data_IF_111398508895
#
_entry.id   IF_111398508895
#
_cell.length_a   1.000
_cell.length_b   1.000
_cell.length_c   1.000
_cell.angle_alpha   90.00
_cell.angle_beta   90.00
_cell.angle_gamma   90.00
#
_symmetry.space_group_name_H-M   'P 1'
#
loop_
_entity.id
_entity.type
_entity.pdbx_description
1 polymer ?
#
# COMPACT_ATOMS: atom_id res chain seq x y z
N UNK A 1 10.32 -0.78 -15.89
CA UNK A 1 10.06 -2.93 -16.46
C UNK A 1 8.65 -2.93 -17.06
N UNK A 2 8.99 -3.08 -18.21
CA UNK A 2 7.57 -2.95 -19.58
C UNK A 2 6.99 -4.28 -19.36
N UNK A 3 6.57 -5.32 -20.21
CA UNK A 3 5.73 -6.66 -19.97
C UNK A 3 6.69 -7.64 -19.17
N UNK A 4 7.60 -7.45 -19.16
CA UNK A 4 8.82 -8.26 -18.57
C UNK A 4 8.56 -8.03 -16.57
N UNK A 5 7.88 -7.30 -16.35
CA UNK A 5 7.76 -6.54 -14.69
C UNK A 5 5.94 -7.65 -14.53
N UNK A 6 5.89 -8.40 -15.71
CA UNK A 6 4.17 -8.66 -15.00
C UNK A 6 4.51 -10.54 -14.95
N UNK A 7 5.88 -10.63 -15.18
CA UNK A 7 6.37 -12.15 -15.22
C UNK A 7 7.07 -12.63 -13.76
N UNK A 8 6.71 -13.97 -13.25
CA UNK A 8 7.34 -14.19 -12.10
C UNK A 8 8.21 -14.46 -11.80
N UNK A 9 9.49 -14.05 -12.93
CA UNK A 9 10.90 -13.78 -13.36
C UNK A 9 11.72 -12.77 -12.50
N UNK A 10 11.05 -11.82 -11.86
CA UNK A 10 11.38 -10.66 -11.45
C UNK A 10 10.53 -10.53 -10.17
N UNK A 11 11.49 -9.44 -9.33
CA UNK A 11 10.67 -9.19 -7.80
C UNK A 11 9.77 -7.75 -7.81
N UNK A 12 9.86 -7.46 -9.13
CA UNK A 12 8.97 -5.87 -8.80
C UNK A 12 7.16 -6.16 -9.15
N UNK A 13 7.09 -7.68 -9.81
CA UNK A 13 5.20 -8.11 -9.85
C UNK A 13 4.89 -8.57 -8.55
N UNK A 14 5.77 -9.05 -7.12
CA UNK A 14 5.74 -9.28 -5.91
C UNK A 14 5.41 -8.43 -5.39
N UNK A 15 6.57 -7.92 -5.16
CA UNK A 15 6.81 -6.44 -4.27
C UNK A 15 5.16 -5.30 -4.70
N UNK A 16 4.84 -5.03 -5.94
CA UNK A 16 3.55 -4.48 -6.42
C UNK A 16 2.66 -5.64 -5.86
N UNK A 17 2.53 -6.74 -5.53
CA UNK A 17 1.37 -7.26 -4.97
C UNK A 17 1.00 -6.87 -3.68
N UNK A 18 2.46 -7.25 -2.78
CA UNK A 18 2.55 -7.19 -1.38
C UNK A 18 2.40 -5.56 -0.82
N UNK A 19 2.40 -4.95 -1.79
CA UNK A 19 2.83 -3.04 -1.39
C UNK A 19 0.94 -2.66 -1.18
N UNK A 20 -0.22 -3.69 -1.39
CA UNK A 20 -1.77 -3.24 -1.22
C UNK A 20 -1.61 -3.46 0.22
N UNK A 21 -1.10 -4.82 0.77
CA UNK A 21 -1.50 -5.18 2.39
C UNK A 21 -0.87 -3.83 3.24
N UNK A 22 0.05 -2.73 2.78
CA UNK A 22 0.81 -2.03 3.29
C UNK A 22 -0.27 -0.83 3.50
N UNK A 23 -1.33 -1.10 2.98
CA UNK A 23 -2.76 -0.07 2.47
C UNK A 23 -3.72 -0.26 3.81
N UNK A 24 -3.87 -1.42 4.05
CA UNK A 24 -4.96 -2.03 5.08
C UNK A 24 -4.42 -3.32 6.34
N UNK A 25 -3.03 -3.84 6.19
CA UNK A 25 -2.95 -4.43 7.29
C UNK A 25 -2.82 -4.21 8.52
N UNK A 26 -2.75 -2.88 9.11
CA UNK A 26 -2.42 -2.05 10.11
C UNK A 26 -3.09 -1.04 10.18
N UNK A 27 -4.46 -1.04 9.65
CA UNK A 27 -5.36 0.18 9.69
C UNK A 27 -5.23 0.41 8.48
N UNK A 28 -6.83 0.53 7.70
CA UNK A 28 -7.02 0.89 6.24
C UNK A 28 -6.15 2.81 6.28
N UNK A 29 -5.63 3.16 5.21
CA UNK A 29 -5.55 4.28 4.82
C UNK A 29 -6.01 5.46 5.41
N UNK A 30 -7.84 5.08 4.93
CA UNK A 30 -8.83 5.90 5.39
C UNK A 30 -9.37 6.75 7.36
N UNK A 31 -8.86 5.23 8.02
CA UNK A 31 -8.72 5.23 9.60
C UNK A 31 -7.55 5.97 9.83
N UNK A 32 -6.55 5.93 9.14
CA UNK A 32 -5.38 7.27 9.69
C UNK A 32 -5.63 8.29 9.26
N UNK A 33 -6.22 8.71 8.12
CA UNK A 33 -6.64 10.07 8.21
C UNK A 33 -7.30 10.64 8.82
N UNK A 34 -8.58 9.64 8.98
CA UNK A 34 -9.58 9.98 10.03
C UNK A 34 -8.42 10.63 11.58
N UNK A 35 -7.73 9.48 11.79
CA UNK A 35 -7.13 9.95 13.19
C UNK A 35 -5.97 11.16 13.12
N UNK A 36 -5.52 11.27 12.21
CA UNK A 36 -4.60 11.87 12.01
C UNK A 36 -5.97 13.61 11.79
N UNK A 37 -6.75 14.04 11.04
CA UNK A 37 -7.55 14.36 11.37
C UNK A 37 -7.91 15.11 12.00
N UNK A 38 -8.65 14.14 13.13
CA UNK A 38 -8.89 14.62 14.92
C UNK A 38 -7.71 14.67 15.32
N UNK A 39 -6.49 14.56 15.27
CA UNK A 39 -5.24 15.01 16.18
C UNK A 39 -5.21 16.59 15.89
N UNK A 40 -4.91 17.12 14.58
CA UNK A 40 -4.99 18.34 14.22
C UNK A 40 -6.07 19.56 14.38
N UNK A 41 -7.32 18.75 14.21
CA UNK A 41 -8.15 19.57 14.32
C UNK A 41 -8.79 19.70 16.11
N UNK A 42 -8.10 19.82 16.96
CA UNK A 42 -8.53 19.40 18.16
C UNK A 42 -7.39 20.80 18.63
#
# INVERSE_FOLDING_TARGET
HGGRGMTFDFLVEKLWRDAKLTEIGEGCSEIQRMVIAKHILR
#
